data_IF_939195336380
#
_entry.id   IF_939195336380
#
_cell.length_a   1.000
_cell.length_b   1.000
_cell.length_c   1.000
_cell.angle_alpha   90.00
_cell.angle_beta   90.00
_cell.angle_gamma   90.00
#
_symmetry.space_group_name_H-M   'P 1'
#
loop_
_entity.id
_entity.type
_entity.pdbx_description
1 polymer ?
#
# COMPACT_ATOMS: atom_id res chain seq x y z
N UNK A 1 -28.39 40.49 -5.87
CA UNK A 1 -27.30 39.47 -6.50
C UNK A 1 -26.89 38.65 -5.48
N UNK A 2 -26.94 37.41 -6.55
CA UNK A 2 -26.68 35.60 -6.42
C UNK A 2 -25.18 35.90 -6.06
N UNK A 3 -24.33 35.82 -5.26
CA UNK A 3 -23.19 35.23 -5.07
C UNK A 3 -23.00 34.51 -3.64
N UNK A 4 -23.51 33.42 -3.27
CA UNK A 4 -23.54 32.06 -2.87
C UNK A 4 -22.96 30.81 -3.62
N UNK A 5 -22.26 30.09 -3.44
CA UNK A 5 -21.84 29.03 -4.19
C UNK A 5 -20.48 29.48 -4.79
N UNK A 6 -19.42 29.08 -4.50
CA UNK A 6 -18.44 28.82 -4.44
C UNK A 6 -17.36 27.95 -3.30
N UNK A 7 -18.42 26.75 -3.12
CA UNK A 7 -17.93 25.85 -2.07
C UNK A 7 -17.93 24.80 -2.92
N UNK A 8 -16.45 25.10 -3.98
CA UNK A 8 -15.53 23.97 -4.92
C UNK A 8 -15.21 22.93 -3.90
N UNK A 9 -15.64 21.60 -3.09
CA UNK A 9 -15.00 20.68 -2.41
C UNK A 9 -13.77 20.20 -3.29
N UNK A 10 -12.71 20.98 -2.89
CA UNK A 10 -11.28 20.62 -3.54
C UNK A 10 -10.82 19.24 -2.89
N UNK A 11 -11.81 18.28 -1.92
CA UNK A 11 -11.86 17.19 -1.24
C UNK A 11 -12.24 16.40 -1.74
N UNK A 12 -11.95 16.40 -3.25
CA UNK A 12 -12.91 15.08 -4.20
C UNK A 12 -11.67 14.77 -5.15
N UNK A 13 -10.44 15.89 -5.06
CA UNK A 13 -9.48 15.41 -6.64
C UNK A 13 -8.27 14.57 -6.00
N UNK A 14 -8.04 14.23 -4.56
CA UNK A 14 -7.16 13.40 -4.39
C UNK A 14 -7.38 12.07 -3.99
N UNK A 15 -8.46 11.49 -4.83
CA UNK A 15 -8.75 9.59 -4.51
C UNK A 15 -8.23 8.98 -5.70
N UNK A 16 -7.05 9.67 -6.68
CA UNK A 16 -6.18 8.94 -7.31
C UNK A 16 -4.84 8.07 -6.99
N UNK A 17 -5.40 7.67 -5.77
CA UNK A 17 -4.04 6.91 -5.44
C UNK A 17 -5.02 5.53 -4.95
N UNK A 18 -5.24 4.37 -6.35
CA UNK A 18 -5.26 3.64 -5.54
C UNK A 18 -4.63 2.56 -4.66
N UNK A 19 -5.42 1.65 -4.39
CA UNK A 19 -4.57 1.38 -3.41
C UNK A 19 -3.26 0.01 -4.21
N UNK A 20 -2.24 0.05 -3.44
CA UNK A 20 -0.79 -0.57 -4.59
C UNK A 20 -1.72 -1.95 -5.09
N UNK A 21 -1.38 -2.77 -6.02
CA UNK A 21 -1.94 -4.42 -6.03
C UNK A 21 -0.42 -4.83 -5.05
N UNK A 22 -0.53 -6.43 -5.07
CA UNK A 22 0.67 -7.11 -4.98
C UNK A 22 1.26 -7.10 -6.05
N UNK A 23 1.26 -7.72 -7.71
CA UNK A 23 1.71 -7.30 -8.83
C UNK A 23 2.74 -5.78 -8.10
N UNK A 24 1.99 -5.35 -8.49
CA UNK A 24 2.71 -3.69 -8.42
C UNK A 24 3.91 -3.64 -7.43
N UNK A 25 3.73 -3.89 -6.53
CA UNK A 25 4.52 -4.01 -5.07
C UNK A 25 5.42 -5.17 -5.11
N UNK A 26 5.64 -6.18 -5.97
CA UNK A 26 6.34 -7.16 -6.23
C UNK A 26 7.38 -6.43 -7.30
N UNK A 27 6.64 -6.13 -8.30
CA UNK A 27 7.48 -5.46 -9.29
C UNK A 27 8.49 -3.88 -9.24
N UNK A 28 7.61 -3.44 -7.74
CA UNK A 28 8.54 -2.32 -7.58
C UNK A 28 8.56 -1.41 -6.05
N UNK A 29 10.16 -2.72 -5.98
CA UNK A 29 10.65 -3.10 -4.64
C UNK A 29 10.23 -1.74 -3.57
N UNK A 30 10.97 -0.56 -4.60
CA UNK A 30 11.07 0.80 -3.34
C UNK A 30 9.64 1.48 -3.24
N UNK A 31 8.86 0.97 -3.97
CA UNK A 31 7.25 1.03 -3.94
C UNK A 31 6.85 0.17 -2.49
N UNK A 32 6.83 -1.00 -2.55
CA UNK A 32 6.89 -1.74 -1.63
C UNK A 32 7.88 -1.55 -0.17
N UNK A 33 8.99 -0.88 0.10
CA UNK A 33 9.64 -0.11 1.01
C UNK A 33 8.81 0.87 1.52
N UNK A 34 8.24 1.83 1.21
CA UNK A 34 7.34 2.82 1.82
C UNK A 34 6.14 2.72 2.31
N UNK A 35 5.55 1.44 1.80
CA UNK A 35 4.49 0.67 2.09
C UNK A 35 4.16 0.05 3.32
N UNK A 36 5.58 -0.52 3.36
CA UNK A 36 6.09 -1.45 4.12
C UNK A 36 6.22 -0.85 5.48
N UNK A 37 7.62 0.44 5.23
CA UNK A 37 7.78 1.50 6.42
C UNK A 37 6.12 2.04 7.06
N UNK A 38 4.99 2.57 6.32
CA UNK A 38 4.22 3.29 6.63
C UNK A 38 3.55 2.48 7.14
N UNK A 39 3.47 0.63 7.19
CA UNK A 39 2.98 -0.09 7.94
C UNK A 39 3.08 -0.40 9.23
N UNK A 40 4.33 -0.10 9.17
CA UNK A 40 5.35 -0.27 10.36
C UNK A 40 4.95 0.78 11.38
N UNK A 41 5.17 2.01 10.56
CA UNK A 41 5.02 3.40 11.18
C UNK A 41 3.89 3.24 12.18
N UNK A 42 2.65 2.67 10.94
CA UNK A 42 1.02 2.46 12.02
C UNK A 42 0.92 1.91 13.20
N UNK A 43 1.62 0.12 12.79
CA UNK A 43 1.41 -0.69 13.71
C UNK A 43 2.68 0.00 15.53
N UNK A 44 3.59 0.59 15.30
CA UNK A 44 4.51 1.04 16.24
C UNK A 44 3.50 2.42 17.23
N UNK A 45 2.57 3.19 16.52
CA UNK A 45 1.73 3.57 16.95
C UNK A 45 0.25 3.09 17.11
N UNK A 46 0.33 2.14 17.32
CA UNK A 46 -1.13 1.09 18.00
C UNK A 46 -2.09 1.62 16.91
N UNK A 47 -1.92 1.46 15.32
CA UNK A 47 -2.81 2.31 14.93
C UNK A 47 -3.63 0.69 13.83
N UNK A 48 -4.65 0.65 13.56
CA UNK A 48 -4.93 -0.30 12.70
C UNK A 48 -4.36 -0.46 11.02
N UNK A 49 -3.78 -2.38 11.37
CA UNK A 49 -2.91 -1.96 10.38
C UNK A 49 -3.40 -3.50 8.96
N UNK A 50 -4.53 -4.10 9.32
CA UNK A 50 -5.69 -4.57 8.78
C UNK A 50 -6.25 -3.37 7.84
N UNK A 51 -5.35 -3.21 6.87
CA UNK A 51 -5.88 -2.64 5.39
C UNK A 51 -4.99 -2.91 4.32
N UNK A 52 -6.13 -3.05 2.99
CA UNK A 52 -5.79 -3.83 1.77
C UNK A 52 -4.75 -3.21 1.39
N UNK A 53 -3.73 -2.08 1.66
CA UNK A 53 -2.59 -1.65 1.37
C UNK A 53 -1.62 -2.71 2.36
N UNK A 54 -1.37 -2.88 3.95
CA UNK A 54 -0.30 -3.45 4.00
C UNK A 54 -0.65 -5.17 4.06
N UNK A 55 -2.04 -5.46 3.96
CA UNK A 55 -2.05 -6.71 3.39
C UNK A 55 -1.42 -7.39 2.27
N UNK A 56 -1.52 -6.29 0.98
CA UNK A 56 -1.22 -6.40 -0.15
C UNK A 56 0.59 -6.21 -0.34
N UNK A 57 0.76 -5.56 0.46
CA UNK A 57 2.67 -5.13 0.63
C UNK A 57 3.55 -6.26 1.76
N UNK A 58 2.25 -7.24 2.59
CA UNK A 58 2.33 -8.70 2.95
C UNK A 58 2.65 -9.80 2.67
N UNK A 59 1.56 -9.85 1.19
CA UNK A 59 1.70 -10.80 0.57
C UNK A 59 2.50 -11.25 -0.60
N UNK A 60 2.66 -9.94 -0.58
CA UNK A 60 3.66 -9.15 -1.37
C UNK A 60 5.22 -9.99 -1.18
N UNK A 61 5.52 -9.39 0.22
CA UNK A 61 6.59 -9.95 0.75
C UNK A 61 6.73 -11.64 1.16
N UNK A 62 5.79 -12.34 1.47
CA UNK A 62 5.08 -13.64 1.16
C UNK A 62 5.80 -14.67 -0.05
N UNK A 63 4.89 -14.07 -0.97
CA UNK A 63 5.34 -14.45 -2.52
C UNK A 63 6.66 -14.40 -2.86
N UNK A 64 7.58 -13.65 -2.37
CA UNK A 64 8.66 -13.21 -2.66
C UNK A 64 9.89 -14.08 -2.22
N UNK A 65 9.30 -14.41 -1.15
CA UNK A 65 10.02 -15.19 0.54
C UNK A 65 9.61 -16.90 -0.27
N UNK A 66 8.44 -16.89 -0.65
CA UNK A 66 8.32 -18.17 -1.08
C UNK A 66 8.70 -18.94 -2.07
N UNK A 67 9.17 -18.13 -3.26
CA UNK A 67 9.59 -18.20 -4.62
C UNK A 67 11.22 -18.79 -4.12
N UNK A 68 11.91 -17.27 -3.31
CA UNK A 68 12.97 -17.86 -3.06
C UNK A 68 13.34 -18.56 -2.23
N UNK A 69 12.49 -19.41 -1.30
CA UNK A 69 12.38 -20.87 -0.59
C UNK A 69 12.29 -21.86 -1.65
N UNK A 70 11.84 -22.12 -2.52
CA UNK A 70 11.62 -22.98 -3.26
C UNK A 70 12.63 -23.01 -4.75
N UNK A 71 12.99 -21.94 -4.57
CA UNK A 71 14.73 -22.15 -5.65
C UNK A 71 15.51 -22.40 -5.06
N UNK A 72 15.48 -22.60 -3.26
CA UNK A 72 16.73 -23.08 -2.75
C UNK A 72 16.49 -24.94 -1.82
N UNK A 73 15.36 -24.89 -1.94
CA UNK A 73 14.52 -26.33 -1.51
C UNK A 73 14.58 -27.25 -2.93
N UNK A 74 14.84 -26.18 -3.91
CA UNK A 74 14.29 -27.66 -5.09
C UNK A 74 15.64 -28.21 -5.89
N UNK A 75 16.88 -27.57 -4.94
CA UNK A 75 18.19 -28.04 -5.47
C UNK A 75 18.72 -29.23 -4.72
#
# INVERSE_FOLDING_TARGET
MKKLLALVPLALLLTACGTATVEELIEDPDKLAKVNEKCSTLMMQGKNTDTEECNNAREAINQMTSNMLKGFLGK
#
